data_IF_447813123438
#
_entry.id   IF_447813123438
#
_cell.length_a   1.000
_cell.length_b   1.000
_cell.length_c   1.000
_cell.angle_alpha   90.00
_cell.angle_beta   90.00
_cell.angle_gamma   90.00
#
_symmetry.space_group_name_H-M   'P 1'
#
loop_
_entity.id
_entity.type
_entity.pdbx_description
1 polymer ?
#
# COMPACT_ATOMS: atom_id res chain seq x y z
N UNK A 1 -12.13 5.91 10.25
CA UNK A 1 -12.18 4.48 10.74
C UNK A 1 -13.51 3.13 9.79
N UNK A 2 -13.31 2.23 9.75
CA UNK A 2 -13.71 0.94 10.04
C UNK A 2 -14.68 1.24 8.51
N UNK A 3 -14.03 1.99 7.69
CA UNK A 3 -14.80 2.17 5.94
C UNK A 3 -14.29 0.81 5.26
N UNK A 4 -15.44 0.36 5.05
CA UNK A 4 -15.27 -0.38 3.69
C UNK A 4 -15.54 0.20 2.15
N UNK A 5 -14.50 -0.52 1.20
CA UNK A 5 -15.00 -0.26 -0.43
C UNK A 5 -15.02 -1.69 -0.95
N UNK A 6 -15.95 -1.58 -1.51
CA UNK A 6 -16.37 -2.49 -2.12
C UNK A 6 -16.38 -2.58 -4.11
N UNK A 7 -16.51 -1.28 -4.36
CA UNK A 7 -16.10 -0.36 -5.21
C UNK A 7 -15.22 -0.40 -6.30
N UNK A 8 -15.37 0.03 -7.56
CA UNK A 8 -14.21 0.01 -8.36
C UNK A 8 -13.67 1.72 -8.04
N UNK A 9 -12.64 1.84 -8.11
CA UNK A 9 -12.27 3.33 -7.80
C UNK A 9 -11.27 3.92 -9.11
N UNK A 10 -11.69 4.77 -10.26
CA UNK A 10 -11.06 5.40 -11.37
C UNK A 10 -10.59 6.52 -10.91
N UNK A 11 -9.33 6.88 -10.87
CA UNK A 11 -8.77 7.85 -10.44
C UNK A 11 -7.60 8.49 -11.78
N UNK A 12 -6.98 9.48 -11.53
CA UNK A 12 -5.71 10.13 -12.06
C UNK A 12 -4.71 10.25 -11.51
N UNK A 13 -5.01 10.94 -10.60
CA UNK A 13 -3.66 11.08 -9.34
C UNK A 13 -3.99 11.07 -7.93
N UNK A 14 -3.10 10.72 -7.28
CA UNK A 14 -3.36 10.06 -5.91
C UNK A 14 -5.11 8.92 -5.67
N UNK A 15 -4.78 8.28 -6.48
CA UNK A 15 -5.76 7.10 -5.93
C UNK A 15 -5.92 5.85 -4.92
N UNK A 16 -6.81 6.21 -3.99
CA UNK A 16 -6.97 5.13 -3.29
C UNK A 16 -8.49 4.53 -2.79
N UNK A 17 -8.58 3.34 -2.44
CA UNK A 17 -9.40 2.85 -1.97
C UNK A 17 -10.72 3.20 -1.12
N UNK A 18 -9.91 3.90 -0.52
CA UNK A 18 -10.79 4.76 0.70
C UNK A 18 -10.39 6.24 0.85
N UNK A 19 -9.37 6.65 0.85
CA UNK A 19 -8.74 7.73 0.57
C UNK A 19 -7.85 8.15 -0.07
N UNK A 20 -8.04 9.31 -1.03
CA UNK A 20 -7.14 9.69 -2.34
C UNK A 20 -5.71 10.27 -1.60
N UNK A 21 -5.90 11.15 -0.87
CA UNK A 21 -4.41 11.78 -0.21
C UNK A 21 -4.86 12.43 1.48
N UNK A 22 -3.67 12.33 1.68
CA UNK A 22 -3.84 13.03 3.21
C UNK A 22 -2.43 13.72 3.21
N UNK A 23 -2.88 14.87 3.03
CA UNK A 23 -1.21 16.26 3.44
C UNK A 23 -2.08 17.62 3.46
N UNK A 24 -1.17 18.31 3.42
CA UNK A 24 -1.28 20.04 3.93
C UNK A 24 -1.93 20.43 2.35
N UNK A 25 -3.47 21.06 2.71
CA UNK A 25 -3.81 21.51 1.49
C UNK A 25 -3.20 22.09 0.63
N UNK A 26 -2.00 22.62 0.51
CA UNK A 26 -1.00 23.26 -0.52
C UNK A 26 -0.57 22.52 -1.00
N UNK A 27 -0.60 20.92 -0.88
CA UNK A 27 0.18 20.10 -1.82
C UNK A 27 -1.01 18.92 -2.19
N UNK A 28 -2.22 19.30 -1.70
CA UNK A 28 -2.84 18.70 -2.28
C UNK A 28 -3.60 18.55 -4.14
N UNK A 29 -3.39 19.86 -4.66
CA UNK A 29 -3.62 20.66 -5.75
C UNK A 29 -2.72 21.50 -6.11
N UNK A 30 -1.36 21.03 -6.98
CA UNK A 30 -0.67 21.44 -6.94
C UNK A 30 -0.75 22.61 -8.61
N UNK A 31 -2.04 22.17 -9.59
CA UNK A 31 -2.41 23.20 -10.35
C UNK A 31 -3.23 24.54 -9.59
N UNK A 32 -3.44 24.62 -8.38
CA UNK A 32 -4.09 25.73 -8.39
C UNK A 32 -2.90 26.49 -7.60
N UNK A 33 -2.04 27.19 -8.45
CA UNK A 33 -1.51 28.81 -8.04
C UNK A 33 -1.73 29.74 -7.23
N UNK A 34 -2.73 29.00 -5.72
CA UNK A 34 -2.66 29.66 -4.72
C UNK A 34 -1.13 29.65 -4.03
N UNK A 35 -0.03 30.62 -4.94
CA UNK A 35 0.95 31.35 -4.01
C UNK A 35 0.59 32.18 -2.98
N UNK A 36 -0.09 31.62 -1.95
CA UNK A 36 0.42 32.42 -0.57
C UNK A 36 1.80 33.23 -0.12
N UNK A 37 2.15 33.97 -1.17
CA UNK A 37 3.05 34.87 -0.96
C UNK A 37 2.68 35.50 0.54
N UNK A 38 3.46 35.07 1.00
CA UNK A 38 3.05 35.95 2.64
C UNK A 38 3.67 34.94 3.58
N UNK A 39 4.90 35.74 4.40
CA UNK A 39 5.28 35.25 5.62
C UNK A 39 4.31 34.54 6.53
N UNK A 40 3.77 33.32 6.44
CA UNK A 40 2.75 32.90 7.35
C UNK A 40 3.76 31.74 7.87
N UNK A 41 4.09 32.68 9.15
CA UNK A 41 4.60 31.74 10.32
C UNK A 41 3.34 31.38 11.23
N UNK A 42 2.48 31.14 10.42
CA UNK A 42 1.49 29.72 11.22
C UNK A 42 2.58 28.64 11.43
N UNK A 43 2.94 28.63 12.47
CA UNK A 43 3.57 27.52 13.16
C UNK A 43 2.28 27.06 13.69
N UNK A 44 2.26 25.62 12.90
CA UNK A 44 1.17 24.88 12.57
C UNK A 44 2.13 23.78 13.43
N UNK A 45 2.31 23.57 14.58
CA UNK A 45 2.77 22.75 15.74
C UNK A 45 1.44 21.72 16.18
N UNK A 46 -0.01 22.37 15.81
CA UNK A 46 -1.11 21.69 15.58
C UNK A 46 -0.76 20.26 14.97
N UNK A 47 -0.18 19.46 15.78
CA UNK A 47 -0.15 18.21 15.63
C UNK A 47 -1.48 16.99 14.45
N UNK A 48 -1.55 17.72 13.33
CA UNK A 48 -2.92 17.06 12.41
C UNK A 48 -2.36 15.40 12.32
N UNK A 49 -3.03 14.68 13.20
CA UNK A 49 -3.17 13.16 13.55
C UNK A 49 -3.98 13.01 12.46
N UNK A 50 -3.96 12.42 11.24
CA UNK A 50 -4.69 11.45 10.76
C UNK A 50 -4.29 10.32 10.89
N UNK A 51 -5.48 9.96 10.92
CA UNK A 51 -5.56 8.22 11.52
C UNK A 51 -6.52 7.24 10.43
N UNK A 52 -6.36 6.74 9.51
CA UNK A 52 -6.72 5.49 9.04
C UNK A 52 -6.74 4.03 9.14
N UNK A 53 -7.81 4.01 9.88
CA UNK A 53 -7.60 2.23 10.97
C UNK A 53 -9.11 1.16 10.89
N UNK A 54 -8.35 0.48 10.45
CA UNK A 54 -9.64 -1.04 10.39
C UNK A 54 -10.25 -0.24 9.29
N UNK A 55 -9.57 -0.01 8.07
CA UNK A 55 -10.06 -0.16 7.08
C UNK A 55 -10.23 -1.00 5.61
N UNK A 56 -11.10 -1.62 5.30
CA UNK A 56 -10.92 -2.52 3.92
C UNK A 56 -10.78 -1.94 2.52
N UNK A 57 -10.42 -2.55 1.21
CA UNK A 57 -10.63 -2.39 0.30
C UNK A 57 -10.86 -3.80 -0.87
N UNK A 58 -11.94 -4.12 -1.11
CA UNK A 58 -11.70 -5.20 -1.89
C UNK A 58 -12.48 -4.64 -3.31
N UNK A 59 -12.71 -3.39 -3.56
CA UNK A 59 -13.18 -2.83 -4.97
C UNK A 59 -11.50 -2.87 -5.64
N UNK A 60 -11.63 -2.46 -7.17
CA UNK A 60 -10.36 -2.54 -7.88
C UNK A 60 -10.01 -1.20 -7.76
N UNK A 61 -8.86 -1.00 -7.90
CA UNK A 61 -8.35 0.72 -7.70
C UNK A 61 -7.80 1.13 -8.67
N UNK A 62 -7.90 1.68 -10.26
CA UNK A 62 -7.55 2.48 -11.35
C UNK A 62 -7.10 3.44 -11.51
N UNK A 63 -5.72 3.85 -11.99
CA UNK A 63 -5.33 5.19 -11.92
C UNK A 63 -3.78 5.19 -13.09
N UNK A 64 -3.90 6.75 -13.45
CA UNK A 64 -2.72 6.77 -14.47
C UNK A 64 -1.79 7.29 -14.67
N UNK A 65 -1.76 8.33 -13.30
CA UNK A 65 0.01 9.04 -12.98
C UNK A 65 1.03 8.28 -12.06
N UNK A 66 0.56 8.71 -10.77
CA UNK A 66 0.87 8.29 -9.23
C UNK A 66 0.25 8.28 -8.53
N UNK A 67 1.20 7.49 -7.15
CA UNK A 67 0.26 7.74 -5.85
C UNK A 67 -0.71 6.68 -5.73
N UNK A 68 -0.96 5.57 -5.93
CA UNK A 68 -2.01 4.54 -6.57
C UNK A 68 -1.87 3.72 -5.28
N UNK A 69 -3.08 3.51 -4.13
CA UNK A 69 -3.05 2.59 -2.88
C UNK A 69 -4.37 1.63 -2.89
N UNK A 70 -4.17 0.38 -2.55
CA UNK A 70 -5.49 -0.16 -1.94
C UNK A 70 -6.26 0.86 -1.16
N UNK A 71 -5.71 0.96 -0.33
CA UNK A 71 -6.02 2.10 1.15
C UNK A 71 -6.16 3.61 0.74
N UNK A 72 -5.09 3.98 0.71
CA UNK A 72 -4.69 5.54 0.59
C UNK A 72 -3.47 5.69 -0.90
N UNK A 73 -3.67 6.32 -1.23
CA UNK A 73 -2.72 6.75 -2.93
C UNK A 73 -1.86 7.06 -1.98
N UNK A 74 -2.32 8.99 -1.59
CA UNK A 74 -0.58 9.64 -1.01
C UNK A 74 -0.86 10.16 0.47
N UNK A 75 0.06 9.46 1.52
CA UNK A 75 -0.14 10.07 2.64
C UNK A 75 1.69 10.69 3.05
N UNK A 76 1.39 12.23 2.86
CA UNK A 76 2.04 13.03 3.42
C UNK A 76 2.42 12.88 4.97
N UNK A 77 1.20 12.35 5.84
CA UNK A 77 1.61 12.48 7.26
C UNK A 77 0.62 11.77 7.98
N UNK A 78 0.69 11.14 9.05
CA UNK A 78 -0.61 10.31 9.82
C UNK A 78 -0.33 8.73 10.12
N UNK A 79 -1.01 7.96 10.41
CA UNK A 79 -0.90 6.62 10.69
C UNK A 79 -1.98 6.08 10.04
N UNK A 80 -1.55 4.68 8.89
CA UNK A 80 -2.46 4.02 8.25
C UNK A 80 -1.97 2.44 9.21
N UNK A 81 -3.58 2.32 9.86
CA UNK A 81 -3.33 0.64 10.57
C UNK A 81 -4.55 -0.23 10.65
N UNK A 82 -4.06 -1.17 10.95
CA UNK A 82 -4.98 -2.88 10.62
C UNK A 82 -5.88 -2.41 9.59
N UNK A 83 -5.27 -2.05 8.13
CA UNK A 83 -5.70 -2.36 7.14
C UNK A 83 -5.88 -2.83 6.67
N UNK A 84 -6.93 -3.45 5.60
CA UNK A 84 -7.09 -4.57 4.64
C UNK A 84 -7.24 -4.31 3.14
N UNK A 85 -6.53 -4.74 2.38
CA UNK A 85 -6.88 -4.52 0.58
C UNK A 85 -6.36 -6.07 0.04
N UNK A 86 -7.83 -5.86 -0.72
CA UNK A 86 -7.66 -7.53 -1.59
C UNK A 86 -8.31 -6.32 -2.87
N UNK A 87 -9.20 -5.83 -2.99
CA UNK A 87 -8.44 -5.46 -4.27
C UNK A 87 -7.72 -5.24 -5.15
N UNK A 88 -8.00 -5.79 -6.84
CA UNK A 88 -6.64 -5.28 -7.45
C UNK A 88 -6.64 -3.91 -7.80
N UNK A 89 -5.12 -3.48 -8.03
CA UNK A 89 -4.58 -2.23 -8.25
C UNK A 89 -3.78 -2.49 -9.91
N UNK A 90 -4.66 -1.42 -10.46
CA UNK A 90 -4.08 -1.41 -11.96
C UNK A 90 -4.21 -0.34 -12.78
N UNK A 91 -2.45 0.40 -12.69
CA UNK A 91 -1.90 1.40 -12.66
C UNK A 91 -0.98 1.35 -13.22
N UNK A 92 -1.04 0.78 -14.46
CA UNK A 92 0.28 0.57 -15.67
C UNK A 92 1.69 1.79 -16.01
N UNK A 93 0.53 2.46 -16.07
CA UNK A 93 1.44 4.17 -16.52
C UNK A 93 1.88 4.45 -15.21
N UNK A 94 1.13 4.25 -13.53
CA UNK A 94 1.58 4.72 -12.60
C UNK A 94 2.63 4.66 -11.93
N UNK A 95 3.45 5.56 -11.42
CA UNK A 95 4.02 5.37 -10.28
C UNK A 95 3.77 5.52 -8.87
N UNK A 96 4.76 4.77 -7.55
CA UNK A 96 4.21 4.91 -6.78
C UNK A 96 2.70 4.58 -6.57
N UNK A 97 2.90 2.25 -6.72
CA UNK A 97 1.86 1.79 -6.61
C UNK A 97 2.26 0.31 -5.38
N UNK A 98 1.22 0.71 -4.75
CA UNK A 98 1.25 -0.34 -3.43
C UNK A 98 0.02 -0.96 -3.07
N UNK A 99 0.12 -1.76 -2.76
CA UNK A 99 -1.17 -2.94 -2.36
C UNK A 99 -2.40 -2.22 -1.09
N UNK A 100 -1.37 -1.34 -0.21
CA UNK A 100 -2.13 -0.48 0.99
C UNK A 100 -1.84 1.13 0.77
N UNK A 101 -0.28 1.45 0.49
CA UNK A 101 -0.57 2.72 0.37
C UNK A 101 0.45 3.04 -0.62
N UNK A 102 0.13 4.24 -1.82
CA UNK A 102 0.56 4.12 -3.07
C UNK A 102 2.53 5.12 -2.48
N UNK A 103 1.96 6.15 -1.97
CA UNK A 103 3.47 6.79 -1.41
C UNK A 103 2.87 7.24 -0.10
N UNK A 104 3.64 7.04 1.01
CA UNK A 104 3.77 7.11 2.53
C UNK A 104 5.19 7.90 3.24
N UNK A 105 4.97 9.12 3.71
CA UNK A 105 5.70 9.81 4.26
C UNK A 105 5.71 9.60 5.95
N UNK A 106 4.39 8.67 6.11
CA UNK A 106 4.16 8.70 7.72
C UNK A 106 3.97 7.33 7.69
N UNK A 107 2.93 6.73 8.94
CA UNK A 107 3.58 5.21 9.61
C UNK A 107 2.19 4.73 9.14
N UNK A 108 3.04 3.43 8.36
CA UNK A 108 1.87 2.32 8.02
C UNK A 108 1.94 1.01 8.94
N UNK A 109 1.20 0.54 9.57
CA UNK A 109 1.83 -0.54 10.40
C UNK A 109 0.36 -1.34 10.69
N UNK A 110 0.57 -2.89 10.79
CA UNK A 110 -0.09 -3.98 10.81
C UNK A 110 -1.07 -4.08 9.74
N UNK A 111 -0.42 -3.60 8.65
CA UNK A 111 -1.92 -3.61 7.42
C UNK A 111 -1.34 -4.90 6.76
N UNK A 112 -2.60 -5.40 5.65
CA UNK A 112 -2.32 -6.42 4.87
C UNK A 112 -2.44 -5.91 3.43
N UNK A 113 -2.04 -6.99 2.69
CA UNK A 113 -2.76 -6.59 1.07
C UNK A 113 -2.87 -8.31 0.76
N UNK A 114 -3.38 -8.35 -0.16
CA UNK A 114 -4.23 -9.98 -1.31
C UNK A 114 -4.27 -9.37 -2.22
N UNK A 115 -3.50 -8.95 -3.11
CA UNK A 115 -4.35 -8.05 -4.08
C UNK A 115 -2.78 -8.35 -5.41
N UNK A 116 -3.41 -8.18 -6.67
CA UNK A 116 -2.81 -7.97 -7.99
C UNK A 116 -2.33 -7.20 -7.83
N UNK A 117 -0.80 -6.46 -8.25
CA UNK A 117 -0.74 -5.01 -8.13
C UNK A 117 0.02 -4.64 -9.69
N UNK A 118 -0.66 -4.19 -10.93
CA UNK A 118 0.34 -3.77 -11.84
C UNK A 118 0.88 -2.23 -11.69
N UNK A 119 2.24 -1.72 -11.57
CA UNK A 119 2.80 -0.42 -12.14
C UNK A 119 3.66 -0.15 -13.00
N UNK A 120 3.90 1.31 -13.16
CA UNK A 120 5.13 1.35 -13.44
C UNK A 120 6.13 1.61 -12.88
N UNK A 121 6.76 1.79 -12.29
CA UNK A 121 7.98 2.26 -11.26
C UNK A 121 7.26 2.13 -9.60
N UNK A 122 8.38 2.03 -8.74
CA UNK A 122 8.15 2.01 -7.10
C UNK A 122 6.70 1.20 -7.19
N UNK A 123 6.59 -0.19 -7.32
CA UNK A 123 5.44 -1.06 -7.02
C UNK A 123 5.77 -2.02 -5.72
N UNK A 124 5.21 -1.87 -4.95
CA UNK A 124 5.19 -2.06 -3.43
C UNK A 124 4.07 -3.41 -3.24
N UNK A 125 4.06 -4.53 -2.62
CA UNK A 125 2.97 -5.09 -2.23
C UNK A 125 2.64 -4.25 -0.52
N UNK A 126 2.71 -4.20 0.03
CA UNK A 126 2.40 -3.18 1.00
C UNK A 126 2.39 -1.36 0.57
N UNK A 127 3.71 -0.52 0.35
CA UNK A 127 3.66 0.64 -0.10
C UNK A 127 4.79 0.90 -1.37
N UNK A 128 4.14 1.86 -2.54
CA UNK A 128 4.85 2.15 -3.66
C UNK A 128 6.26 2.61 -2.74
N UNK A 129 6.16 3.60 -2.51
CA UNK A 129 7.72 4.01 -1.19
C UNK A 129 7.13 4.46 -0.01
N UNK A 130 7.22 3.75 0.77
CA UNK A 130 7.55 4.19 2.03
C UNK A 130 8.51 4.53 3.36
N UNK A 131 8.57 5.19 3.97
CA UNK A 131 8.96 5.94 5.29
C UNK A 131 9.25 4.93 6.59
N UNK A 132 8.09 4.60 6.87
CA UNK A 132 7.80 3.24 8.07
C UNK A 132 6.81 2.53 7.91
N UNK A 133 7.20 0.77 7.87
CA UNK A 133 6.43 -0.08 7.36
C UNK A 133 6.71 -1.02 8.21
N UNK A 134 5.61 -1.10 9.11
CA UNK A 134 6.07 -2.03 10.38
C UNK A 134 4.86 -3.61 10.25
N UNK A 135 5.06 -4.22 10.61
CA UNK A 135 4.06 -5.33 10.89
C UNK A 135 3.22 -5.80 10.19
N UNK A 136 3.50 -5.52 9.08
CA UNK A 136 2.16 -6.10 7.68
C UNK A 136 3.04 -6.82 7.02
N UNK A 137 2.17 -7.68 6.30
CA UNK A 137 1.49 -8.56 5.69
C UNK A 137 1.13 -8.44 4.08
N UNK A 138 2.12 -8.99 3.34
CA UNK A 138 1.85 -9.42 1.81
C UNK A 138 1.67 -10.30 0.87
N UNK A 139 0.69 -10.55 0.37
CA UNK A 139 0.46 -12.11 -0.29
C UNK A 139 -0.23 -11.32 -1.75
N UNK A 140 1.06 -11.52 -2.91
CA UNK A 140 1.02 -10.73 -3.93
C UNK A 140 1.56 -11.47 -4.90
N UNK A 141 0.81 -10.89 -6.38
CA UNK A 141 1.39 -10.45 -7.40
C UNK A 141 1.53 -9.16 -8.16
N UNK A 142 2.83 -9.14 -8.45
CA UNK A 142 3.17 -8.30 -8.85
C UNK A 142 3.95 -7.84 -10.12
N UNK A 143 3.52 -6.78 -11.00
CA UNK A 143 4.29 -6.49 -12.44
C UNK A 143 4.75 -4.47 -11.94
N UNK A 144 5.67 -5.04 -12.70
CA UNK A 144 6.05 -3.56 -12.57
C UNK A 144 7.57 -3.56 -13.49
N UNK A 145 8.06 -2.29 -14.05
CA UNK A 145 9.43 -1.89 -14.98
C UNK A 145 10.52 -1.60 -14.24
N UNK A 146 9.98 -1.23 -13.14
CA UNK A 146 11.40 -0.65 -12.08
C UNK A 146 11.04 -0.35 -11.00
N UNK A 147 11.89 -1.04 -9.72
CA UNK A 147 11.72 -0.59 -8.61
C UNK A 147 10.61 -1.98 -7.67
N UNK A 148 10.94 -3.14 -7.84
CA UNK A 148 9.53 -3.85 -7.53
C UNK A 148 10.08 -4.49 -6.35
N UNK A 149 9.36 -4.36 -5.57
CA UNK A 149 9.68 -5.21 -4.20
C UNK A 149 7.66 -5.79 -3.50
N UNK A 150 8.26 -6.83 -2.48
CA UNK A 150 7.31 -8.01 -2.05
C UNK A 150 6.27 -6.71 -0.97
N UNK A 151 7.63 -6.01 -0.11
CA UNK A 151 6.93 -5.24 0.60
C UNK A 151 6.92 -3.60 0.39
N UNK A 152 8.29 -2.92 -0.31
CA UNK A 152 8.42 -1.55 -0.93
C UNK A 152 8.82 -1.91 -1.99
N UNK A 153 8.39 -0.99 -2.83
CA UNK A 153 9.13 -0.65 -4.35
C UNK A 153 10.70 -0.02 -4.01
N UNK A 154 10.45 1.66 -2.83
CA UNK A 154 11.78 2.14 -2.59
C UNK A 154 10.99 2.33 -1.22
N UNK A 155 12.37 2.28 -0.54
CA UNK A 155 12.30 3.05 1.19
C UNK A 155 12.41 4.72 0.66
N UNK A 156 11.23 5.50 1.35
CA UNK A 156 11.00 6.81 1.31
C UNK A 156 12.36 7.65 2.03
N UNK A 157 12.78 8.73 1.73
CA UNK A 157 13.73 9.51 2.47
C UNK A 157 12.86 10.96 3.64
N UNK A 158 13.31 11.48 4.62
CA UNK A 158 12.54 12.07 5.20
C UNK A 158 13.29 13.60 4.36
N UNK A 159 11.88 14.20 3.76
CA UNK A 159 12.06 15.71 3.08
C UNK A 159 12.85 16.43 4.36
N UNK A 160 13.58 17.01 3.94
CA UNK A 160 14.36 18.09 4.74
C UNK A 160 13.09 19.18 5.59
N UNK A 161 12.63 18.97 5.29
CA UNK A 161 11.39 19.61 6.27
C UNK A 161 10.97 19.69 7.67
N UNK A 162 10.66 18.17 7.21
CA UNK A 162 11.03 17.27 9.00
C UNK A 162 12.07 17.71 9.90
N UNK A 163 13.50 17.72 9.27
CA UNK A 163 14.24 17.84 10.01
C UNK A 163 14.36 19.14 11.16
N UNK A 164 14.16 18.63 12.23
CA UNK A 164 14.31 19.44 13.00
C UNK A 164 15.99 20.19 13.01
N UNK A 165 15.58 21.03 13.25
CA UNK A 165 17.36 21.98 13.29
C UNK A 165 18.02 21.97 15.11
N UNK A 166 17.46 20.81 15.82
CA UNK A 166 17.73 20.52 16.95
C UNK A 166 17.97 18.75 16.81
N UNK A 167 18.16 17.93 15.87
CA UNK A 167 19.02 16.69 15.95
C UNK A 167 20.28 17.37 15.95
N UNK A 168 20.40 17.31 17.17
CA UNK A 168 21.93 17.40 18.16
C UNK A 168 22.00 15.72 18.67
N UNK A 169 23.38 15.58 18.58
CA UNK A 169 23.71 14.26 18.52
C UNK A 169 23.41 13.21 19.42
N UNK A 170 22.27 13.39 20.15
CA UNK A 170 21.24 12.57 21.55
C UNK A 170 20.74 11.25 20.83
N UNK A 171 21.76 10.39 19.69
CA UNK A 171 20.71 9.41 19.58
C UNK A 171 19.66 8.72 19.65
N UNK A 172 18.55 9.54 19.89
CA UNK A 172 17.20 8.80 19.32
C UNK A 172 16.97 9.59 18.17
N UNK A 173 17.52 8.48 17.18
CA UNK A 173 16.89 8.48 16.18
C UNK A 173 15.59 8.06 15.64
N UNK A 174 14.89 8.86 15.86
CA UNK A 174 13.23 8.07 15.32
C UNK A 174 13.55 7.22 14.11
N UNK A 175 14.04 5.75 13.88
CA UNK A 175 14.51 5.04 13.19
C UNK A 175 13.43 4.89 12.30
N UNK A 176 13.83 5.45 10.66
CA UNK A 176 12.75 5.01 9.47
C UNK A 176 12.52 3.38 9.85
N UNK A 177 11.63 2.76 9.87
CA UNK A 177 11.71 1.44 10.55
C UNK A 177 10.45 0.58 9.39
N UNK A 178 11.65 0.03 8.63
CA UNK A 178 10.93 -1.40 8.16
C UNK A 178 11.14 -2.32 9.11
N UNK A 179 10.35 -3.38 9.71
CA UNK A 179 10.69 -4.10 10.02
C UNK A 179 8.92 -4.90 10.38
N UNK A 180 9.29 -6.21 10.64
CA UNK A 180 8.68 -7.15 11.14
C UNK A 180 7.53 -7.52 10.03
N UNK A 181 7.97 -6.84 8.83
CA UNK A 181 6.79 -7.91 7.63
C UNK A 181 7.65 -8.77 7.41
N UNK A 182 6.09 -9.74 6.87
CA UNK A 182 6.08 -11.13 6.34
C UNK A 182 5.95 -10.87 4.90
N UNK A 183 5.96 -11.36 3.61
CA UNK A 183 5.42 -11.72 2.23
C UNK A 183 5.32 -13.23 1.67
N UNK A 184 4.87 -13.18 0.92
CA UNK A 184 4.73 -14.25 -0.18
C UNK A 184 4.14 -13.51 -1.57
N UNK A 185 4.96 -13.66 -2.46
CA UNK A 185 4.63 -13.31 -3.81
C UNK A 185 4.47 -14.55 -5.07
N UNK A 186 2.95 -14.17 -5.76
CA UNK A 186 2.30 -15.46 -6.76
C UNK A 186 2.97 -15.51 -7.91
N UNK A 187 3.66 -16.47 -8.49
CA UNK A 187 4.10 -16.41 -9.47
C UNK A 187 5.48 -15.83 -10.05
N UNK A 188 6.24 -15.05 -8.82
CA UNK A 188 7.54 -14.54 -8.86
C UNK A 188 8.30 -14.85 -7.72
N UNK A 189 9.63 -14.62 -7.54
CA UNK A 189 10.34 -14.48 -6.53
C UNK A 189 11.14 -13.12 -6.56
N UNK A 190 10.04 -12.30 -6.10
CA UNK A 190 10.35 -10.74 -6.01
C UNK A 190 11.20 -10.84 -4.28
N UNK A 191 12.10 -10.04 -4.12
CA UNK A 191 12.49 -9.27 -2.77
C UNK A 191 11.74 -8.37 -2.16
N UNK A 192 12.20 -8.02 -0.94
CA UNK A 192 11.28 -7.44 -0.16
C UNK A 192 11.33 -5.94 -0.31
N UNK A 193 12.53 -5.49 -0.96
CA UNK A 193 12.15 -3.67 -0.95
C UNK A 193 13.26 -3.64 -2.98
N UNK A 194 12.79 -2.81 -3.50
CA UNK A 194 13.64 -2.94 -4.75
C UNK A 194 14.21 -3.84 -5.22
N UNK A 195 13.38 -5.12 -5.68
CA UNK A 195 13.74 -6.22 -5.91
C UNK A 195 14.70 -7.43 -5.33
N UNK A 196 15.46 -6.70 -3.65
CA UNK A 196 16.54 -7.60 -2.85
C UNK A 196 15.73 -7.67 -1.62
N UNK A 197 16.17 -8.77 -1.02
CA UNK A 197 16.04 -9.73 0.33
C UNK A 197 16.66 -8.68 1.12
N UNK A 198 15.96 -8.50 2.43
CA UNK A 198 16.70 -8.09 3.73
C UNK A 198 15.95 -8.65 4.85
N UNK A 199 16.31 -9.89 4.98
CA UNK A 199 15.84 -10.58 6.05
C UNK A 199 15.76 -10.29 7.07
N UNK A 200 16.38 -9.28 8.08
CA UNK A 200 16.01 -8.15 9.31
C UNK A 200 14.79 -7.41 9.07
N UNK A 201 14.63 -6.96 7.75
CA UNK A 201 13.33 -6.24 7.67
C UNK A 201 11.97 -6.85 6.95
N UNK A 202 12.17 -7.70 6.59
CA UNK A 202 10.88 -8.54 6.40
C UNK A 202 11.37 -9.97 5.75
N UNK A 203 10.61 -10.58 6.08
CA UNK A 203 10.74 -11.88 5.53
C UNK A 203 9.90 -12.66 4.64
N UNK A 204 11.03 -13.34 3.46
CA UNK A 204 9.78 -14.59 2.50
C UNK A 204 9.46 -15.63 3.39
N UNK A 205 8.55 -16.14 3.38
CA UNK A 205 7.70 -17.38 3.26
C UNK A 205 7.38 -17.71 2.55
N UNK A 206 7.48 -19.24 2.71
CA UNK A 206 6.36 -20.45 1.60
C UNK A 206 4.88 -19.95 2.13
N UNK A 207 3.81 -20.20 1.02
CA UNK A 207 2.89 -20.13 1.06
C UNK A 207 2.04 -21.08 2.63
N UNK A 208 2.40 -22.32 2.99
CA UNK A 208 1.99 -22.98 4.16
C UNK A 208 2.37 -21.89 5.32
N UNK A 209 3.72 -21.83 5.09
CA UNK A 209 4.83 -20.79 6.22
C UNK A 209 3.73 -19.67 6.40
N UNK A 210 3.45 -18.67 5.50
CA UNK A 210 2.66 -17.57 5.39
C UNK A 210 1.21 -18.23 6.29
N UNK A 211 0.30 -18.66 5.48
CA UNK A 211 -0.72 -19.57 6.08
C UNK A 211 -1.24 -19.91 7.22
N UNK A 212 0.03 -19.84 7.79
CA UNK A 212 0.23 -20.25 9.27
C UNK A 212 0.32 -19.17 9.98
N UNK A 213 0.51 -18.35 9.57
CA UNK A 213 0.71 -16.94 10.43
C UNK A 213 -0.41 -16.46 11.74
N UNK A 214 0.18 -16.57 13.14
CA UNK A 214 -0.66 -16.25 14.19
C UNK A 214 -1.45 -14.83 13.80
N UNK A 215 -2.32 -14.78 13.85
CA UNK A 215 -3.56 -13.23 13.68
C UNK A 215 -3.67 -12.82 12.27
N UNK A 216 -3.57 -13.91 11.03
CA UNK A 216 -3.68 -13.29 9.94
C UNK A 216 -5.10 -13.37 9.64
N UNK A 217 -5.45 -12.61 8.46
CA UNK A 217 -6.87 -12.82 8.14
C UNK A 217 -7.54 -13.82 7.15
N UNK A 218 -8.47 -14.31 7.76
CA UNK A 218 -8.95 -15.85 7.07
C UNK A 218 -9.05 -15.64 5.64
N UNK A 219 -9.26 -14.13 4.74
CA UNK A 219 -8.87 -14.14 3.20
C UNK A 219 -7.61 -14.37 2.75
N UNK A 220 -6.78 -14.60 3.66
CA UNK A 220 -5.34 -15.28 3.22
C UNK A 220 -5.35 -17.18 2.93
N UNK A 221 -6.01 -17.25 3.60
CA UNK A 221 -6.21 -18.93 3.46
C UNK A 221 -7.21 -19.41 2.38
N UNK A 222 -7.92 -18.79 1.99
CA UNK A 222 -8.87 -19.19 0.55
C UNK A 222 -8.10 -18.79 -0.80
N UNK A 223 -8.49 -19.29 -1.85
CA UNK A 223 -8.00 -19.32 -3.32
C UNK A 223 -9.26 -18.40 -3.37
N UNK A 224 -8.85 -17.51 -4.36
CA UNK A 224 -10.37 -16.79 -5.38
C UNK A 224 -9.57 -16.92 -6.73
N UNK A 225 -10.72 -17.95 -7.12
CA UNK A 225 -10.35 -18.18 -9.02
C UNK A 225 -11.46 -16.70 -9.67
N UNK A 226 -10.57 -15.98 -10.77
CA UNK A 226 -11.69 -14.95 -11.39
C UNK A 226 -11.62 -15.49 -12.67
N UNK A 227 -12.81 -15.83 -13.26
CA UNK A 227 -13.45 -16.16 -14.75
C UNK A 227 -14.10 -14.72 -15.25
N UNK A 228 -13.05 -14.62 -16.37
CA UNK A 228 -13.27 -13.59 -17.58
C UNK A 228 -14.26 -14.01 -18.40
N UNK A 229 -15.14 -13.30 -18.95
CA UNK A 229 -15.96 -13.77 -19.71
C UNK A 229 -15.78 -12.86 -21.31
N UNK A 230 -16.24 -13.44 -22.37
CA UNK A 230 -15.71 -12.97 -23.71
C UNK A 230 -16.47 -11.36 -23.81
N UNK A 231 -17.50 -10.94 -23.06
CA UNK A 231 -18.44 -9.59 -22.90
C UNK A 231 -17.69 -8.92 -21.92
N UNK A 232 -16.46 -9.37 -21.55
CA UNK A 232 -15.83 -8.62 -20.41
C UNK A 232 -16.36 -8.24 -18.98
N UNK A 233 -17.31 -8.93 -18.60
CA UNK A 233 -18.02 -9.71 -17.21
C UNK A 233 -16.82 -10.45 -16.39
N UNK A 234 -16.83 -10.08 -15.27
CA UNK A 234 -16.05 -11.03 -14.28
C UNK A 234 -16.89 -11.75 -13.32
N UNK A 235 -16.76 -12.53 -12.86
CA UNK A 235 -17.19 -13.27 -11.72
C UNK A 235 -16.11 -14.39 -11.26
N UNK A 236 -16.18 -13.86 -9.41
CA UNK A 236 -15.14 -14.69 -8.72
C UNK A 236 -15.89 -15.51 -7.56
N UNK A 237 -15.03 -16.74 -7.45
CA UNK A 237 -15.34 -17.55 -6.75
C UNK A 237 -13.99 -18.32 -5.91
N UNK A 238 -14.77 -18.21 -4.60
CA UNK A 238 -13.93 -18.27 -3.18
C UNK A 238 -14.04 -19.50 -2.91
N UNK A 239 -12.73 -20.37 -2.76
CA UNK A 239 -12.46 -21.45 -2.21
C UNK A 239 -11.62 -21.68 -1.24
N UNK A 240 -12.04 -23.02 -0.21
CA UNK A 240 -11.14 -22.97 0.82
C UNK A 240 -10.03 -23.88 -0.26
N UNK A 241 -8.85 -24.41 0.37
CA UNK A 241 -7.72 -24.99 0.26
C UNK A 241 -8.30 -26.89 -0.03
N UNK A 242 -8.25 -27.74 -0.80
CA UNK A 242 -8.83 -28.17 -0.71
C UNK A 242 -10.54 -28.67 -1.61
N UNK A 243 -11.08 -27.59 -1.60
CA UNK A 243 -12.56 -27.68 -2.24
C UNK A 243 -12.40 -27.67 -3.73
N UNK A 244 -12.92 -28.40 -4.14
CA UNK A 244 -13.07 -28.70 -5.80
C UNK A 244 -14.04 -27.89 -6.37
N UNK A 245 -13.54 -26.95 -7.47
CA UNK A 245 -14.60 -25.46 -7.96
C UNK A 245 -15.60 -26.64 -8.48
N UNK A 246 -17.07 -26.28 -8.16
CA UNK A 246 -18.33 -26.99 -8.86
C UNK A 246 -18.67 -25.96 -10.17
N UNK A 247 -19.00 -27.28 -10.69
CA UNK A 247 -19.24 -26.10 -12.36
C UNK A 247 -20.92 -25.12 -12.19
N UNK A 248 -21.39 -25.29 -11.01
CA UNK A 248 -22.49 -24.33 -11.06
C UNK A 248 -22.07 -23.35 -10.06
N UNK A 249 -20.84 -23.10 -10.14
CA UNK A 249 -20.09 -21.61 -9.19
C UNK A 249 -19.62 -20.82 -10.41
N UNK A 250 -19.93 -21.30 -11.61
CA UNK A 250 -18.92 -20.80 -13.05
C UNK A 250 -20.42 -19.57 -14.05
#
# INVERSE_FOLDING_TARGET
>A
EKCTNSGAVLGDLNAGGVVGAIAYENRLDPEDDLQIGGDNSMNFDTQLRAVILGCENNGSVTAKRQNVGGIVGWMALGLTKNCLSTGSIDAEDADYVGGVVGKSSGYVRQCSAKSDITGNAYVGGIAGEGLTVADCRSMVQLTGSEKTGAVLGMRGERSGFLKSESDDDSGETDEETVTGNYYFTVGSDIGAIDGVSYADTAQPLSHDDFVALEGLDPIFKVISVRFVYDDGMMHTVTLTPGEALSPDSI
#
